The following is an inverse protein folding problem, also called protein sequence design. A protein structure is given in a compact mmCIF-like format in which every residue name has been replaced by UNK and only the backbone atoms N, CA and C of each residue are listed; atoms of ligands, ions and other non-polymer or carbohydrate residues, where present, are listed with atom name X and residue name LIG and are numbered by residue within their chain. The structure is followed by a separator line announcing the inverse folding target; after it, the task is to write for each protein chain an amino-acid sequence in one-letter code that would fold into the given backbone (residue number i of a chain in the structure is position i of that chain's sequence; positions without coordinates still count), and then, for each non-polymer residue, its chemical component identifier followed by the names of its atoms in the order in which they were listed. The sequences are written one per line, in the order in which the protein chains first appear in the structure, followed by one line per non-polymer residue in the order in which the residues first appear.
data_IF_118746005497
#
_entry.id   IF_118746005497
#
_cell.length_a   1.000
_cell.length_b   1.000
_cell.length_c   1.000
_cell.angle_alpha   90.00
_cell.angle_beta   90.00
_cell.angle_gamma   90.00
#
_symmetry.space_group_name_H-M   'P 1'
#
loop_
_entity.id
_entity.type
_entity.pdbx_description
1 polymer ?
#
# COMPACT_ATOMS: atom_id res chain seq x y z
N UNK A 1 -21.18 -9.78 -3.32
CA UNK A 1 -20.15 -11.06 -3.31
C UNK A 1 -19.80 -10.91 -4.65
N UNK A 2 -18.33 -11.31 -4.69
CA UNK A 2 -17.69 -11.05 -6.02
C UNK A 2 -17.44 -12.59 -6.59
N UNK A 3 -17.98 -12.34 -7.90
CA UNK A 3 -17.89 -13.51 -9.01
C UNK A 3 -16.93 -13.30 -9.74
N UNK A 4 -15.89 -14.72 -10.60
CA UNK A 4 -14.85 -14.44 -11.09
C UNK A 4 -14.88 -15.54 -12.29
N UNK A 5 -14.81 -15.42 -13.20
CA UNK A 5 -14.86 -16.33 -14.18
C UNK A 5 -13.47 -16.66 -14.55
N UNK A 6 -12.60 -17.33 -14.37
CA UNK A 6 -11.72 -17.76 -14.89
C UNK A 6 -11.41 -18.64 -16.50
N UNK A 7 -10.18 -17.92 -16.86
CA UNK A 7 -9.99 -18.87 -18.52
C UNK A 7 -8.88 -20.49 -18.30
N UNK A 8 -8.54 -20.63 -18.94
CA UNK A 8 -7.49 -21.95 -18.98
C UNK A 8 -5.95 -21.85 -18.28
N UNK A 9 -5.82 -20.09 -18.33
CA UNK A 9 -4.58 -19.97 -17.41
C UNK A 9 -4.71 -20.52 -15.48
N UNK A 10 -3.83 -21.49 -15.61
CA UNK A 10 -3.64 -21.73 -14.01
C UNK A 10 -2.55 -20.57 -13.03
N UNK A 11 -1.96 -20.62 -13.63
CA UNK A 11 -1.12 -19.16 -13.19
C UNK A 11 -1.90 -18.07 -12.33
N UNK A 12 -2.85 -17.38 -13.67
CA UNK A 12 -3.21 -16.24 -13.79
C UNK A 12 -3.91 -16.56 -12.16
N UNK A 13 -4.75 -17.71 -12.52
CA UNK A 13 -5.95 -18.25 -11.52
C UNK A 13 -5.17 -18.42 -9.98
N UNK A 14 -3.87 -19.05 -10.21
CA UNK A 14 -3.39 -19.04 -8.88
C UNK A 14 -3.16 -17.78 -8.34
N UNK A 15 -2.59 -17.08 -8.69
CA UNK A 15 -1.98 -15.32 -8.24
C UNK A 15 -3.31 -14.86 -8.24
N UNK A 16 -4.09 -14.43 -8.89
CA UNK A 16 -5.62 -13.87 -8.06
C UNK A 16 -6.21 -14.64 -7.58
N UNK A 17 -6.06 -15.56 -6.97
CA UNK A 17 -6.77 -16.40 -5.96
C UNK A 17 -5.26 -15.77 -4.79
N UNK A 18 -4.57 -16.13 -4.89
CA UNK A 18 -3.77 -16.17 -3.77
C UNK A 18 -3.89 -14.39 -3.21
N UNK A 19 -3.91 -13.46 -4.17
CA UNK A 19 -4.08 -12.02 -3.74
C UNK A 19 -5.63 -12.13 -3.38
N UNK A 20 -6.41 -12.08 -3.55
CA UNK A 20 -7.47 -12.10 -2.85
C UNK A 20 -7.96 -12.54 -1.65
N UNK A 21 -7.21 -14.14 -1.15
CA UNK A 21 -6.71 -14.33 0.13
C UNK A 21 -6.12 -13.60 0.74
N UNK A 22 -5.21 -13.08 0.72
CA UNK A 22 -4.31 -12.03 1.55
C UNK A 22 -4.84 -10.82 1.61
N UNK A 23 -5.77 -10.32 1.14
CA UNK A 23 -6.51 -9.14 1.16
C UNK A 23 -8.17 -9.45 1.78
N UNK A 24 -8.04 -11.12 2.08
CA UNK A 24 -9.37 -11.46 2.87
C UNK A 24 -10.73 -11.03 2.13
N UNK A 25 -10.61 -11.10 0.91
CA UNK A 25 -12.15 -10.63 -0.22
C UNK A 25 -12.62 -11.96 -0.35
N UNK A 26 -14.17 -12.24 0.16
CA UNK A 26 -14.77 -13.33 -0.32
C UNK A 26 -15.01 -13.44 -1.62
N UNK A 27 -15.11 -14.16 -2.69
CA UNK A 27 -15.25 -14.10 -3.79
C UNK A 27 -15.38 -15.80 -4.58
N UNK A 28 -16.07 -16.00 -5.26
CA UNK A 28 -16.15 -16.99 -5.98
C UNK A 28 -16.04 -17.36 -7.15
N UNK A 29 -15.19 -18.03 -7.30
CA UNK A 29 -14.42 -18.82 -8.44
C UNK A 29 -15.65 -19.75 -9.62
N UNK A 30 -15.56 -19.01 -10.44
CA UNK A 30 -16.25 -20.05 -11.71
C UNK A 30 -15.00 -20.60 -12.62
N UNK A 31 -15.34 -21.76 -12.96
CA UNK A 31 -14.76 -22.19 -14.34
C UNK A 31 -15.16 -21.43 -16.07
N UNK A 32 -14.30 -21.72 -16.84
CA UNK A 32 -14.72 -21.09 -18.69
C UNK A 32 -16.04 -21.86 -18.57
N UNK A 33 -16.05 -23.42 -18.41
CA UNK A 33 -17.30 -23.32 -19.19
C UNK A 33 -18.91 -23.14 -18.23
N UNK A 34 -18.74 -22.97 -16.99
CA UNK A 34 -19.50 -21.91 -16.29
C UNK A 34 -20.57 -20.68 -17.03
N UNK A 35 -19.24 -19.89 -17.89
CA UNK A 35 -20.20 -18.72 -18.42
C UNK A 35 -20.95 -19.32 -19.41
N UNK A 36 -22.16 -19.59 -19.36
CA UNK A 36 -23.36 -20.46 -20.80
C UNK A 36 -23.69 -18.68 -20.95
N UNK A 37 -24.60 -19.32 -21.55
CA UNK A 37 -24.92 -18.17 -22.35
C UNK A 37 -26.15 -17.15 -22.05
N UNK A 38 -26.74 -18.02 -21.04
CA UNK A 38 -27.43 -16.86 -19.93
C UNK A 38 -26.68 -15.84 -19.08
N UNK A 39 -25.54 -16.26 -18.62
CA UNK A 39 -24.74 -15.53 -17.65
C UNK A 39 -23.95 -14.35 -18.69
N UNK A 40 -23.34 -14.76 -19.64
CA UNK A 40 -23.12 -13.98 -20.93
C UNK A 40 -23.63 -12.74 -21.26
N UNK A 41 -25.29 -13.08 -21.60
CA UNK A 41 -26.15 -11.93 -21.50
C UNK A 41 -26.40 -11.09 -20.60
N UNK A 42 -26.61 -12.00 -19.19
CA UNK A 42 -26.22 -11.02 -17.90
C UNK A 42 -25.57 -9.81 -17.89
N UNK A 43 -24.14 -10.70 -18.39
CA UNK A 43 -22.90 -9.55 -18.33
C UNK A 43 -23.35 -8.44 -19.37
N UNK A 44 -23.61 -8.69 -20.43
CA UNK A 44 -24.09 -8.03 -21.34
C UNK A 44 -24.38 -6.57 -21.06
N UNK A 45 -25.94 -6.88 -20.08
CA UNK A 45 -27.22 -6.00 -19.82
C UNK A 45 -26.25 -4.93 -18.60
N UNK A 46 -25.49 -5.83 -17.99
CA UNK A 46 -24.92 -4.66 -17.00
C UNK A 46 -23.76 -3.96 -17.36
N UNK A 47 -22.85 -4.01 -18.82
CA UNK A 47 -21.89 -3.55 -19.10
C UNK A 47 -22.20 -2.57 -20.12
N UNK A 48 -21.52 -1.38 -19.93
CA UNK A 48 -22.06 -0.13 -21.14
C UNK A 48 -21.59 -0.41 -22.67
N UNK A 49 -20.21 -1.08 -22.73
CA UNK A 49 -19.46 -1.28 -23.87
C UNK A 49 -19.10 -2.58 -23.88
N UNK A 50 -20.18 -3.85 -24.68
CA UNK A 50 -19.36 -4.56 -24.48
C UNK A 50 -18.55 -5.54 -25.05
N UNK A 51 -17.47 -4.64 -26.05
CA UNK A 51 -16.43 -4.78 -26.94
C UNK A 51 -15.27 -4.70 -25.77
N UNK A 52 -15.73 -4.38 -24.15
CA UNK A 52 -14.54 -4.29 -23.09
C UNK A 52 -14.06 -5.49 -22.74
N UNK A 53 -15.69 -6.68 -22.64
CA UNK A 53 -15.40 -7.74 -22.11
C UNK A 53 -14.49 -8.65 -23.33
N UNK A 54 -13.77 -8.09 -24.48
CA UNK A 54 -13.42 -9.06 -25.82
C UNK A 54 -12.06 -8.58 -25.82
N UNK A 55 -11.33 -10.19 -26.21
CA UNK A 55 -9.79 -9.35 -26.28
C UNK A 55 -9.98 -7.85 -27.57
N UNK A 56 -8.97 -6.90 -27.18
CA UNK A 56 -8.19 -5.81 -28.03
C UNK A 56 -8.38 -6.14 -29.59
N UNK A 57 -7.56 -7.23 -29.62
CA UNK A 57 -7.66 -7.91 -31.24
C UNK A 57 -8.82 -7.84 -32.50
N UNK A 58 -9.73 -7.99 -31.22
CA UNK A 58 -11.45 -8.08 -31.78
C UNK A 58 -12.02 -6.27 -32.33
N UNK A 59 -11.87 -5.87 -31.80
CA UNK A 59 -12.47 -4.92 -31.60
C UNK A 59 -12.91 -4.22 -33.02
N UNK A 60 -11.86 -4.49 -34.58
CA UNK A 60 -12.34 -4.31 -35.99
C UNK A 60 -13.57 -4.90 -35.94
N UNK A 61 -14.30 -5.94 -35.18
CA UNK A 61 -15.45 -6.40 -35.45
C UNK A 61 -16.74 -5.31 -35.16
N UNK A 62 -15.96 -4.15 -34.08
CA UNK A 62 -17.23 -3.27 -34.20
C UNK A 62 -17.57 -2.44 -35.77
N UNK A 63 -16.54 -2.33 -37.17
CA UNK A 63 -17.11 -2.25 -37.80
C UNK A 63 -17.52 -3.06 -38.95
N UNK A 64 -17.59 -4.14 -38.34
CA UNK A 64 -18.04 -5.76 -39.22
C UNK A 64 -20.02 -5.45 -38.99
N UNK A 65 -20.32 -5.40 -40.32
CA UNK A 65 -22.05 -5.04 -40.49
C UNK A 65 -22.70 -6.62 -40.96
N UNK A 66 -21.69 -7.63 -41.12
CA UNK A 66 -22.12 -8.66 -41.45
C UNK A 66 -22.58 -10.03 -41.12
N UNK A 67 -22.23 -9.86 -39.78
CA UNK A 67 -22.54 -10.76 -38.63
C UNK A 67 -23.64 -10.19 -37.68
N UNK A 68 -24.61 -11.15 -37.65
CA UNK A 68 -25.70 -10.93 -36.67
C UNK A 68 -24.80 -10.69 -35.57
N UNK A 69 -25.72 -10.29 -34.55
CA UNK A 69 -25.19 -10.49 -32.92
C UNK A 69 -25.41 -11.76 -32.18
N UNK A 70 -25.90 -12.49 -32.66
CA UNK A 70 -26.75 -13.95 -32.57
C UNK A 70 -25.46 -14.65 -32.67
N UNK A 71 -25.39 -14.60 -33.47
CA UNK A 71 -24.21 -15.07 -34.46
C UNK A 71 -22.75 -14.78 -34.19
N UNK A 72 -22.23 -14.04 -33.41
CA UNK A 72 -21.42 -13.07 -32.73
C UNK A 72 -21.65 -13.57 -31.35
N UNK A 73 -22.37 -13.62 -30.38
CA UNK A 73 -22.14 -14.10 -29.54
C UNK A 73 -22.03 -15.50 -29.38
N UNK A 74 -22.47 -16.06 -30.77
CA UNK A 74 -22.32 -17.81 -30.48
C UNK A 74 -20.66 -18.36 -31.24
N UNK A 75 -19.84 -17.60 -31.44
CA UNK A 75 -18.79 -17.51 -31.35
C UNK A 75 -17.81 -17.27 -30.59
N UNK A 76 -18.15 -16.38 -29.98
CA UNK A 76 -17.63 -16.01 -28.57
C UNK A 76 -17.57 -16.83 -27.32
N UNK A 77 -18.94 -17.84 -27.53
CA UNK A 77 -18.90 -18.79 -26.53
C UNK A 77 -18.48 -20.08 -26.92
N UNK A 78 -17.98 -20.17 -28.28
CA UNK A 78 -17.38 -21.09 -28.67
C UNK A 78 -15.87 -21.47 -28.55
N UNK A 79 -15.26 -20.22 -27.92
CA UNK A 79 -13.68 -20.37 -27.88
C UNK A 79 -13.66 -19.29 -26.96
N UNK A 80 -14.08 -19.02 -25.64
CA UNK A 80 -14.19 -17.91 -24.84
C UNK A 80 -12.52 -17.32 -24.63
N UNK A 81 -11.70 -18.18 -24.48
CA UNK A 81 -9.99 -17.53 -24.22
C UNK A 81 -9.71 -16.82 -25.46
N UNK A 82 -10.11 -17.27 -26.84
CA UNK A 82 -9.70 -16.58 -27.63
C UNK A 82 -10.41 -15.19 -27.79
N UNK A 83 -11.46 -14.88 -27.45
CA UNK A 83 -12.81 -14.22 -27.89
C UNK A 83 -13.01 -13.60 -26.34
N UNK A 84 -13.02 -13.35 -25.22
CA UNK A 84 -13.21 -12.91 -23.96
C UNK A 84 -11.66 -12.32 -23.51
N UNK A 85 -11.74 -11.08 -22.71
CA UNK A 85 -10.51 -10.91 -22.04
C UNK A 85 -10.88 -11.39 -20.34
N UNK A 86 -10.58 -12.79 -20.04
CA UNK A 86 -10.62 -13.36 -19.21
C UNK A 86 -9.46 -12.92 -18.27
N UNK A 87 -9.20 -13.47 -16.70
CA UNK A 87 -10.99 -13.69 -15.70
C UNK A 87 -11.28 -12.14 -16.00
N UNK A 88 -12.85 -12.55 -15.80
CA UNK A 88 -13.94 -11.57 -15.84
C UNK A 88 -14.35 -11.77 -14.48
N UNK A 89 -14.60 -10.52 -13.72
CA UNK A 89 -14.67 -9.93 -12.54
C UNK A 89 -16.57 -9.30 -12.40
N UNK A 90 -17.36 -9.78 -11.76
CA UNK A 90 -18.85 -9.71 -11.45
C UNK A 90 -19.04 -9.07 -10.19
N UNK A 91 -18.76 -7.85 -9.69
CA UNK A 91 -18.62 -6.99 -8.37
C UNK A 91 -20.02 -6.22 -8.42
N UNK A 92 -20.91 -5.57 -7.59
CA UNK A 92 -22.23 -4.85 -7.42
C UNK A 92 -22.57 -4.59 -8.48
N UNK A 93 -23.01 -5.45 -9.16
CA UNK A 93 -23.66 -5.48 -10.28
C UNK A 93 -23.02 -4.57 -11.70
N UNK A 94 -21.38 -4.68 -11.51
CA UNK A 94 -20.22 -4.05 -12.68
C UNK A 94 -19.55 -5.27 -12.89
N UNK A 95 -18.92 -5.31 -14.34
CA UNK A 95 -18.47 -6.17 -14.94
C UNK A 95 -17.02 -5.63 -15.36
N UNK A 96 -15.92 -6.55 -14.60
CA UNK A 96 -14.80 -5.74 -14.92
C UNK A 96 -14.15 -7.18 -15.65
N UNK A 97 -13.32 -6.76 -16.76
CA UNK A 97 -12.93 -7.22 -17.97
C UNK A 97 -11.18 -7.74 -17.89
N UNK A 98 -10.41 -8.82 -18.10
CA UNK A 98 -8.84 -9.24 -17.98
C UNK A 98 -8.19 -8.45 -16.20
N UNK A 99 -9.32 -9.09 -15.54
CA UNK A 99 -8.42 -8.37 -13.90
C UNK A 99 -7.62 -9.31 -13.55
N UNK A 100 -6.44 -8.24 -13.07
CA UNK A 100 -4.98 -8.38 -12.70
C UNK A 100 -4.95 -7.98 -11.37
N UNK A 101 -3.32 -9.11 -10.95
CA UNK A 101 -3.37 -8.99 -9.09
C UNK A 101 -3.74 -7.77 -8.96
N UNK A 102 -2.86 -6.40 -9.77
CA UNK A 102 -2.95 -5.00 -9.23
C UNK A 102 -4.60 -4.49 -9.17
N UNK A 103 -5.16 -4.97 -10.41
CA UNK A 103 -6.38 -4.70 -9.95
C UNK A 103 -7.17 -5.25 -8.76
N UNK A 104 -6.95 -6.36 -8.10
CA UNK A 104 -7.47 -6.86 -6.67
C UNK A 104 -7.85 -5.83 -5.45
N UNK A 105 -7.29 -4.83 -5.87
CA UNK A 105 -6.92 -3.56 -4.90
C UNK A 105 -8.31 -2.74 -5.17
N UNK A 106 -9.00 -2.61 -6.04
CA UNK A 106 -10.37 -1.97 -6.54
C UNK A 106 -11.20 -2.90 -5.84
N UNK A 107 -11.13 -3.79 -5.19
CA UNK A 107 -12.24 -4.52 -4.86
C UNK A 107 -12.05 -4.40 -3.31
N UNK A 108 -11.08 -3.81 -2.75
CA UNK A 108 -10.73 -3.98 -1.08
C UNK A 108 -11.90 -2.60 -0.94
N UNK A 109 -12.69 -3.49 0.40
CA UNK A 109 -13.80 -2.22 1.02
C UNK A 109 -13.60 -0.73 0.85
N UNK A 110 -14.13 -0.02 1.20
CA UNK A 110 -13.86 1.50 1.15
C UNK A 110 -13.52 1.85 2.64
N UNK A 111 -14.27 1.14 4.04
CA UNK A 111 -13.94 1.06 4.88
C UNK A 111 -11.98 0.56 5.56
N UNK A 112 -11.79 -0.71 4.85
CA UNK A 112 -10.69 -1.14 5.29
C UNK A 112 -9.57 -0.41 4.47
N UNK A 113 -9.91 -0.12 3.67
CA UNK A 113 -9.20 1.20 2.84
C UNK A 113 -8.77 2.16 3.65
N UNK A 114 -9.82 2.76 4.19
CA UNK A 114 -9.50 4.27 5.01
C UNK A 114 -8.81 3.72 6.31
N UNK A 115 -9.03 2.87 6.97
CA UNK A 115 -8.32 2.41 8.19
C UNK A 115 -7.39 2.48 7.91
N UNK A 116 -6.85 1.32 6.97
CA UNK A 116 -5.04 0.83 5.90
C UNK A 116 -4.56 2.41 6.30
N UNK A 117 -5.34 3.21 5.34
CA UNK A 117 -4.49 4.76 4.89
C UNK A 117 -4.32 5.29 6.35
N UNK A 118 -5.23 5.28 7.37
CA UNK A 118 -4.99 6.09 8.65
C UNK A 118 -4.04 5.37 9.49
N UNK A 119 -4.05 4.19 9.52
CA UNK A 119 -2.40 3.55 9.88
C UNK A 119 -1.10 3.72 9.20
N UNK A 120 -0.99 4.12 7.93
CA UNK A 120 0.05 4.27 7.08
C UNK A 120 0.27 5.50 7.34
N UNK A 121 -0.88 6.77 7.54
CA UNK A 121 -0.40 7.93 8.29
C UNK A 121 0.24 8.15 9.38
N UNK A 122 -0.36 7.45 10.27
CA UNK A 122 -0.11 8.08 11.50
C UNK A 122 2.04 7.11 11.81
N UNK A 123 1.49 6.43 10.82
CA UNK A 123 3.33 5.66 11.18
C UNK A 123 4.00 6.76 10.30
N UNK A 124 3.57 7.04 8.97
CA UNK A 124 4.40 8.05 8.90
C UNK A 124 4.63 9.57 9.39
N UNK A 125 3.59 10.00 9.79
CA UNK A 125 4.03 11.04 10.93
C UNK A 125 5.27 10.57 11.89
N UNK A 126 4.97 9.47 12.43
CA UNK A 126 6.12 8.68 13.74
C UNK A 126 7.03 9.00 12.80
N UNK A 127 7.40 8.78 11.64
CA UNK A 127 8.84 8.11 11.08
C UNK A 127 9.09 9.94 10.54
N UNK A 128 8.30 10.95 10.38
CA UNK A 128 8.31 12.43 10.34
C UNK A 128 8.83 12.80 11.43
N UNK A 129 8.11 12.73 13.03
CA UNK A 129 8.76 13.45 13.87
C UNK A 129 10.06 13.04 14.20
N UNK A 130 10.09 11.90 14.18
CA UNK A 130 12.02 11.06 14.66
C UNK A 130 12.56 11.76 13.70
N UNK A 131 12.08 12.00 12.59
CA UNK A 131 13.28 12.45 11.21
C UNK A 131 13.90 14.38 12.18
N UNK A 132 12.39 14.57 12.13
CA UNK A 132 12.57 15.98 12.70
C UNK A 132 13.37 16.21 14.11
N UNK A 133 13.40 15.40 14.70
CA UNK A 133 13.55 15.73 16.07
C UNK A 133 15.02 15.05 15.42
N UNK A 134 16.10 13.86 15.29
CA UNK A 134 17.52 14.01 14.94
C UNK A 134 17.53 15.00 14.40
N UNK A 135 16.92 15.62 13.24
CA UNK A 135 18.06 16.58 12.48
C UNK A 135 18.16 17.85 13.35
N UNK A 136 17.04 18.35 13.96
CA UNK A 136 17.26 19.48 14.76
C UNK A 136 17.96 18.95 16.03
N UNK A 137 17.95 17.79 16.62
CA UNK A 137 19.18 17.37 18.03
C UNK A 137 20.48 17.71 17.04
N UNK A 138 20.69 16.87 15.53
CA UNK A 138 21.84 17.63 15.27
C UNK A 138 21.92 18.98 15.05
N UNK A 139 21.32 19.65 14.76
CA UNK A 139 21.22 20.83 14.12
C UNK A 139 22.25 21.67 16.29
N UNK A 140 21.18 21.82 17.04
CA UNK A 140 21.20 22.31 18.79
C UNK A 140 22.71 21.53 19.14
N UNK A 141 23.10 20.34 19.10
CA UNK A 141 24.47 19.58 19.25
C UNK A 141 25.53 20.72 18.54
N UNK A 142 25.76 20.97 17.40
CA UNK A 142 26.56 22.16 16.27
C UNK A 142 26.74 22.86 16.87
N UNK A 143 25.10 23.77 17.25
CA UNK A 143 25.30 25.21 17.99
C UNK A 143 25.93 25.21 19.47
N UNK A 144 25.84 24.25 20.07
CA UNK A 144 26.32 23.98 21.07
C UNK A 144 27.65 23.60 20.91
N UNK A 145 28.05 23.19 19.89
CA UNK A 145 29.60 23.03 19.70
C UNK A 145 30.27 21.50 20.49
N UNK A 146 29.18 21.20 21.35
CA UNK A 146 29.29 19.82 21.62
C UNK A 146 29.80 18.67 20.64
N UNK A 147 30.93 18.22 21.51
CA UNK A 147 31.39 16.35 20.46
C UNK A 147 30.58 15.61 20.93
N UNK A 148 30.33 14.56 19.98
CA UNK A 148 29.91 13.43 20.37
C UNK A 148 29.99 13.22 21.62
N UNK A 149 31.30 12.71 21.91
CA UNK A 149 31.54 11.70 23.77
C UNK A 149 31.56 13.02 24.92
N UNK A 150 31.85 14.10 24.79
CA UNK A 150 31.06 15.21 25.72
C UNK A 150 29.73 15.02 25.72
N UNK A 151 28.85 15.14 24.66
CA UNK A 151 27.41 14.84 25.05
C UNK A 151 26.58 13.28 25.63
N UNK A 152 27.52 12.76 25.36
CA UNK A 152 27.34 11.46 26.05
C UNK A 152 27.62 10.88 27.88
N UNK A 153 28.81 11.58 28.18
CA UNK A 153 29.73 11.96 29.41
C UNK A 153 28.43 12.81 29.86
N UNK A 154 27.70 13.63 29.05
CA UNK A 154 26.89 14.65 30.16
C UNK A 154 25.56 13.77 30.37
N UNK A 155 25.21 13.06 29.15
CA UNK A 155 23.71 12.30 29.25
C UNK A 155 23.63 11.18 30.13
N UNK A 156 24.78 10.78 29.87
CA UNK A 156 24.95 9.40 30.94
C UNK A 156 25.59 9.87 32.43
N UNK A 157 26.02 10.91 32.68
CA UNK A 157 26.85 11.09 33.86
C UNK A 157 26.04 10.58 35.05
N UNK A 158 24.70 10.47 35.44
CA UNK A 158 24.32 10.20 36.65
C UNK A 158 23.55 8.86 36.43
N UNK A 159 23.83 8.24 35.34
CA UNK A 159 22.88 6.48 35.03
C UNK A 159 23.84 5.31 36.23
N UNK A 160 25.27 5.09 36.17
CA UNK A 160 25.76 4.31 37.24
C UNK A 160 26.91 4.44 37.11
N UNK A 161 27.60 3.71 38.60
CA UNK A 161 28.82 3.85 38.29
C UNK A 161 29.42 2.22 37.52
N UNK A 162 28.65 2.11 37.02
CA UNK A 162 29.01 0.52 36.35
C UNK A 162 29.05 0.65 35.20
N UNK A 163 30.33 0.63 34.66
CA UNK A 163 30.99 0.85 32.71
C UNK A 163 30.49 0.18 32.14
N UNK A 164 29.51 -1.24 32.39
CA UNK A 164 28.82 -1.96 31.41
C UNK A 164 27.62 -1.40 31.16
N UNK A 165 26.92 -0.93 32.30
CA UNK A 165 25.25 -0.24 32.22
C UNK A 165 25.55 1.01 31.39
N UNK A 166 26.71 1.86 31.46
CA UNK A 166 26.45 2.75 30.76
C UNK A 166 27.27 2.73 29.33
N UNK A 167 27.60 1.28 28.89
CA UNK A 167 27.94 0.88 27.54
C UNK A 167 26.37 0.58 26.70
N UNK A 168 25.35 -0.24 27.93
CA UNK A 168 24.14 -0.68 27.50
C UNK A 168 23.62 0.63 26.74
N UNK A 169 23.32 1.83 27.79
CA UNK A 169 22.62 3.02 27.48
C UNK A 169 23.13 3.70 26.13
N UNK A 170 24.40 3.80 25.83
CA UNK A 170 25.16 5.01 24.98
C UNK A 170 24.80 3.71 23.78
N UNK A 171 24.45 2.54 23.71
CA UNK A 171 24.19 1.42 22.53
C UNK A 171 22.96 1.65 22.31
N UNK A 172 22.15 1.71 22.93
CA UNK A 172 20.59 2.01 22.90
C UNK A 172 20.34 3.24 22.18
N UNK A 173 20.81 4.49 22.96
CA UNK A 173 21.07 5.67 22.17
C UNK A 173 20.92 5.85 21.02
N UNK A 174 22.55 4.85 20.74
CA UNK A 174 23.09 4.72 19.67
C UNK A 174 21.41 4.56 18.27
N UNK A 175 20.69 3.49 18.73
CA UNK A 175 19.89 2.35 18.25
C UNK A 175 18.88 3.56 17.97
N UNK A 176 18.30 4.47 18.62
CA UNK A 176 17.44 5.31 18.80
C UNK A 176 17.65 6.29 17.22
N UNK A 177 18.59 6.84 17.40
CA UNK A 177 19.40 7.67 16.18
C UNK A 177 19.14 7.13 15.19
N UNK A 178 20.04 5.36 14.68
CA UNK A 178 20.11 5.15 13.46
C UNK A 178 18.95 4.60 13.05
N UNK A 179 17.65 4.82 14.01
CA UNK A 179 16.48 3.51 13.94
C UNK A 179 15.38 5.03 13.59
N UNK A 180 16.10 6.32 13.62
CA UNK A 180 15.17 7.35 13.74
C UNK A 180 13.90 7.55 14.64
N UNK A 181 14.13 6.73 15.92
CA UNK A 181 13.23 6.71 16.55
C UNK A 181 13.43 8.17 17.65
N UNK A 182 12.56 8.52 18.08
CA UNK A 182 12.25 9.27 19.27
C UNK A 182 12.60 8.58 20.84
N UNK A 183 13.52 9.19 21.35
CA UNK A 183 13.97 8.55 22.48
C UNK A 183 13.05 8.47 23.63
N UNK A 184 13.56 7.99 24.99
CA UNK A 184 12.39 7.96 25.90
C UNK A 184 12.53 9.35 26.46
N UNK A 185 11.86 9.44 26.78
CA UNK A 185 10.97 11.13 27.46
C UNK A 185 12.53 11.45 28.94
N UNK A 186 12.47 10.53 29.67
CA UNK A 186 13.77 11.03 30.76
C UNK A 186 15.39 11.16 29.93
N UNK A 187 15.63 10.39 28.52
CA UNK A 187 16.89 11.42 27.78
C UNK A 187 16.23 12.56 27.41
N UNK A 188 14.85 13.05 26.83
CA UNK A 188 14.57 14.21 25.88
C UNK A 188 14.78 15.25 27.37
N UNK A 189 14.29 14.98 28.23
CA UNK A 189 14.48 16.12 29.49
C UNK A 189 15.70 16.11 29.95
N UNK A 190 16.69 15.20 29.75
CA UNK A 190 17.88 15.53 29.85
C UNK A 190 18.87 16.22 28.90
N UNK A 191 18.29 16.07 27.62
CA UNK A 191 19.18 16.82 26.49
C UNK A 191 18.34 18.29 26.34
N UNK A 192 17.36 18.75 26.97
CA UNK A 192 17.05 19.61 26.81
C UNK A 192 17.80 20.49 27.77
N UNK A 193 17.86 19.94 29.22
CA UNK A 193 19.05 20.61 30.11
C UNK A 193 20.15 20.80 29.35
N UNK A 194 20.77 19.72 28.70
CA UNK A 194 22.12 20.48 27.89
C UNK A 194 22.06 21.25 27.02
N UNK A 195 21.23 21.53 25.87
CA UNK A 195 21.11 22.22 24.98
C UNK A 195 20.30 23.76 25.54
N UNK A 196 19.74 24.17 26.79
CA UNK A 196 18.86 25.02 26.88
C UNK A 196 17.99 25.25 25.67
N UNK A 197 16.80 24.08 25.44
CA UNK A 197 15.91 24.61 24.71
C UNK A 197 15.36 23.52 25.25
N UNK A 198 13.53 23.72 24.73
CA UNK A 198 12.38 23.77 24.98
C UNK A 198 11.84 22.24 24.04
N UNK A 199 11.30 21.19 24.40
CA UNK A 199 11.08 20.54 23.85
C UNK A 199 9.90 20.19 22.62
N UNK A 200 9.35 21.55 22.08
CA UNK A 200 8.79 21.89 21.09
C UNK A 200 9.65 22.40 19.72
N UNK A 201 10.76 22.57 20.33
CA UNK A 201 12.26 22.93 19.76
C UNK A 201 12.74 21.99 18.51
N UNK A 202 12.60 20.52 18.80
CA UNK A 202 12.63 19.30 18.25
C UNK A 202 12.38 18.53 17.37
N UNK A 203 10.55 19.58 17.28
CA UNK A 203 9.77 19.13 16.33
C UNK A 203 9.47 20.48 14.93
N UNK A 204 9.99 21.69 15.84
CA UNK A 204 9.99 22.68 14.76
C UNK A 204 10.10 22.76 13.21
N UNK A 205 9.31 22.55 12.21
CA UNK A 205 10.04 22.88 11.00
C UNK A 205 10.60 23.96 10.78
N UNK A 206 11.75 23.81 10.49
CA UNK A 206 12.17 25.18 9.81
C UNK A 206 11.98 25.66 8.39
N UNK A 207 11.36 26.74 8.11
CA UNK A 207 11.19 26.98 6.49
C UNK A 207 11.95 27.06 5.37
N UNK A 208 13.30 26.15 5.57
CA UNK A 208 13.67 25.42 4.52
C UNK A 208 12.98 24.13 4.04
N UNK A 209 12.90 23.16 5.34
CA UNK A 209 11.62 22.18 5.04
C UNK A 209 10.52 22.45 4.35
N UNK A 210 10.14 23.60 3.71
CA UNK A 210 8.68 23.68 3.58
C UNK A 210 9.43 23.85 1.63
N UNK A 211 10.51 23.81 1.41
CA UNK A 211 10.62 24.07 0.02
C UNK A 211 10.83 22.83 -0.78
N UNK A 212 10.79 22.02 0.02
CA UNK A 212 10.98 20.48 -0.95
C UNK A 212 9.85 19.41 -1.03
N UNK A 213 8.47 20.28 -0.97
CA UNK A 213 7.25 19.63 -1.73
C UNK A 213 6.86 19.85 -2.73
#
# INVERSE_FOLDING_TARGET
MIKIFFGNDPGIRAQLTQQLTSYSINFQSYEEEQLTEQVFLEMLKQTSDFFDLLNPNLVHYKLDNRLSLKQFIHRILSDKDKYLRLPIAIVNDRVYSGVSVEDVRMFIPKERRKIERQYLFKKFEELEAGTLFWRNFDSFRKQSELRWFELYDLLFADESDDLGEIKKAKDRFFTYKNNKQIPPEDIIEKIQKIFLIERVDFFKKTISSLQNI
#
